data_IF_012122999040
#
_entry.id   IF_012122999040
#
_cell.length_a   1.000
_cell.length_b   1.000
_cell.length_c   1.000
_cell.angle_alpha   90.00
_cell.angle_beta   90.00
_cell.angle_gamma   90.00
#
_symmetry.space_group_name_H-M   'P 1'
#
loop_
_entity.id
_entity.type
_entity.pdbx_description
1 polymer ?
#
# COMPACT_ATOMS: atom_id res chain seq x y z
N UNK A 1 21.63 19.31 -3.82
CA UNK A 1 20.35 18.46 -4.46
C UNK A 1 20.34 17.51 -3.28
N UNK A 2 19.02 17.21 -2.77
CA UNK A 2 18.89 16.35 -1.45
C UNK A 2 18.01 15.11 -2.37
N UNK A 3 19.00 14.04 -1.03
CA UNK A 3 18.91 12.52 -2.09
C UNK A 3 17.51 11.70 -0.98
N UNK A 4 16.80 11.29 -1.44
CA UNK A 4 16.35 10.46 -1.24
C UNK A 4 16.05 8.84 -1.96
N UNK A 5 16.85 7.74 -1.07
CA UNK A 5 16.73 6.56 -0.52
C UNK A 5 15.23 6.04 -1.08
N UNK A 6 15.07 4.98 -1.85
CA UNK A 6 13.77 4.88 -1.99
C UNK A 6 13.65 3.19 -2.29
N UNK A 7 12.99 2.67 -1.01
CA UNK A 7 13.13 0.90 -0.88
C UNK A 7 11.78 0.19 -2.02
N UNK A 8 12.35 -0.68 -2.38
CA UNK A 8 11.65 -1.44 -3.32
C UNK A 8 11.54 -1.05 -4.97
N UNK A 9 12.01 0.01 -5.26
CA UNK A 9 12.03 0.91 -6.52
C UNK A 9 11.64 0.30 -8.01
N UNK A 10 11.88 -1.33 -7.56
CA UNK A 10 11.94 -2.08 -8.52
C UNK A 10 10.15 -2.41 -8.63
N UNK A 11 9.41 -2.09 -7.59
CA UNK A 11 8.13 -2.52 -7.18
C UNK A 11 6.98 -1.37 -7.99
N UNK A 12 5.57 -1.97 -7.77
CA UNK A 12 4.59 -1.03 -8.86
C UNK A 12 4.38 0.44 -7.98
N UNK A 13 4.59 0.52 -6.48
CA UNK A 13 4.31 2.23 -5.65
C UNK A 13 6.47 2.40 -5.53
N UNK A 14 6.96 1.84 -5.80
CA UNK A 14 8.04 1.89 -5.34
C UNK A 14 8.74 2.68 -7.12
N UNK A 15 8.48 2.56 -7.98
CA UNK A 15 8.59 3.05 -9.05
C UNK A 15 8.01 4.07 -9.50
N UNK A 16 7.06 4.32 -9.48
CA UNK A 16 6.12 5.26 -9.51
C UNK A 16 6.69 6.34 -8.48
N UNK A 17 6.80 6.05 -7.33
CA UNK A 17 7.52 7.16 -6.60
C UNK A 17 8.69 8.03 -6.88
N UNK A 18 9.89 6.71 -7.28
CA UNK A 18 11.44 6.82 -7.81
C UNK A 18 11.32 8.01 -8.99
N UNK A 19 10.23 7.53 -9.88
CA UNK A 19 9.75 8.57 -11.03
C UNK A 19 9.79 10.00 -10.62
N UNK A 20 8.37 10.04 -9.27
CA UNK A 20 8.16 11.21 -9.09
C UNK A 20 8.57 11.76 -8.04
N UNK A 21 10.09 11.47 -7.04
CA UNK A 21 10.70 12.21 -6.64
C UNK A 21 11.65 13.14 -7.52
N UNK A 22 12.18 11.95 -8.64
CA UNK A 22 13.08 12.90 -9.58
C UNK A 22 12.60 13.78 -10.06
N UNK A 23 11.28 13.41 -11.11
CA UNK A 23 10.60 14.89 -11.62
C UNK A 23 10.33 16.45 -10.20
N UNK A 24 10.56 16.10 -9.04
CA UNK A 24 10.24 16.69 -7.99
C UNK A 24 11.75 17.15 -7.96
N UNK A 25 12.87 17.18 -8.43
CA UNK A 25 14.02 17.72 -7.97
C UNK A 25 14.85 16.70 -7.64
N UNK A 26 14.98 16.10 -6.54
CA UNK A 26 15.27 15.66 -5.70
C UNK A 26 16.42 13.83 -6.73
N UNK A 27 17.37 13.68 -6.09
CA UNK A 27 18.57 12.82 -6.24
C UNK A 27 17.99 11.62 -5.53
N UNK A 28 17.41 10.63 -6.66
CA UNK A 28 16.89 9.35 -6.15
C UNK A 28 18.11 8.51 -6.29
N UNK A 29 17.81 7.62 -5.22
CA UNK A 29 18.75 5.96 -5.08
C UNK A 29 17.47 5.09 -4.89
N UNK A 30 17.45 3.88 -5.70
CA UNK A 30 16.31 2.99 -5.29
C UNK A 30 16.82 1.55 -4.97
N UNK A 31 16.77 0.89 -4.32
CA UNK A 31 17.02 0.13 -3.34
C UNK A 31 15.89 -1.28 -4.37
N UNK A 32 16.71 -2.56 -5.10
CA UNK A 32 16.18 -3.85 -5.92
C UNK A 32 16.16 -4.68 -5.12
N UNK A 33 15.27 -5.80 -5.36
CA UNK A 33 15.42 -7.08 -4.53
C UNK A 33 16.25 -8.26 -6.25
N UNK A 34 15.21 -8.29 -7.16
CA UNK A 34 15.44 -9.26 -8.00
C UNK A 34 15.83 -8.81 -9.17
N UNK A 35 14.62 -7.39 -9.89
CA UNK A 35 14.77 -7.18 -11.00
C UNK A 35 14.39 -5.20 -11.31
N UNK A 36 16.01 -5.20 -12.50
CA UNK A 36 15.60 -3.34 -12.10
C UNK A 36 14.89 -3.26 -13.18
N UNK A 37 13.83 -2.36 -12.99
CA UNK A 37 12.46 -1.57 -13.35
C UNK A 37 13.47 -1.25 -15.01
N UNK A 38 12.85 -1.21 -15.94
CA UNK A 38 13.51 -0.80 -17.40
C UNK A 38 13.44 0.73 -16.72
N UNK A 39 12.47 1.26 -16.84
CA UNK A 39 12.10 2.53 -16.60
C UNK A 39 13.01 3.60 -15.52
N UNK A 40 13.29 2.81 -14.59
CA UNK A 40 14.33 3.47 -13.52
C UNK A 40 15.81 3.54 -14.41
N UNK A 41 16.38 2.58 -15.00
CA UNK A 41 17.46 2.98 -15.98
C UNK A 41 17.20 4.17 -16.93
N UNK A 42 15.97 3.90 -17.82
CA UNK A 42 15.84 5.50 -18.57
C UNK A 42 15.93 6.75 -17.73
N UNK A 43 15.38 6.79 -16.61
CA UNK A 43 15.32 7.85 -15.66
C UNK A 43 16.84 7.78 -15.45
N UNK A 44 17.67 7.57 -15.43
CA UNK A 44 19.17 7.50 -14.85
C UNK A 44 19.02 7.39 -13.14
N UNK A 45 18.41 6.70 -12.93
CA UNK A 45 18.01 6.35 -11.24
C UNK A 45 19.32 5.48 -11.13
N UNK A 46 20.04 5.87 -9.96
CA UNK A 46 21.18 4.67 -9.34
C UNK A 46 20.05 3.68 -8.43
N UNK A 47 20.55 2.85 -9.26
CA UNK A 47 19.66 1.32 -8.14
C UNK A 47 20.75 0.40 -7.40
N UNK A 48 20.85 0.15 -6.33
CA UNK A 48 21.27 -0.98 -5.54
C UNK A 48 20.60 -2.19 -5.19
N UNK A 49 21.18 -2.97 -5.45
CA UNK A 49 20.83 -4.80 -5.54
C UNK A 49 21.41 -4.91 -3.56
N UNK A 50 20.26 -4.87 -2.93
CA UNK A 50 20.16 -5.70 -1.62
C UNK A 50 18.91 -6.45 -0.87
N UNK A 51 19.43 -6.83 0.06
CA UNK A 51 18.10 -7.81 0.84
C UNK A 51 17.93 -6.85 2.25
N UNK A 52 17.30 -6.13 2.59
CA UNK A 52 16.85 -5.36 3.18
C UNK A 52 16.69 -6.33 4.90
N UNK A 53 16.47 -7.52 4.52
CA UNK A 53 16.78 -8.10 5.53
C UNK A 53 18.04 -8.48 6.38
N UNK A 54 19.05 -8.27 5.40
CA UNK A 54 20.34 -8.38 5.78
C UNK A 54 21.18 -7.20 6.49
N UNK A 55 21.64 -6.61 7.40
CA UNK A 55 21.60 -5.94 8.13
C UNK A 55 23.33 -5.40 7.62
N UNK A 56 24.00 -6.05 7.40
CA UNK A 56 25.27 -6.14 7.14
C UNK A 56 25.30 -5.34 5.38
N UNK A 57 24.84 -5.53 4.96
CA UNK A 57 24.07 -4.92 3.38
C UNK A 57 23.59 -3.80 3.37
N UNK A 58 23.12 -3.38 4.79
CA UNK A 58 22.17 -2.32 4.70
C UNK A 58 23.79 -0.47 4.59
N UNK A 59 24.32 -1.18 5.44
CA UNK A 59 25.47 -0.05 5.48
C UNK A 59 25.98 0.46 4.06
N UNK A 60 25.93 -0.53 2.75
CA UNK A 60 26.28 0.08 1.33
C UNK A 60 25.33 1.33 1.28
N UNK A 61 23.57 1.07 1.77
CA UNK A 61 22.94 2.33 1.03
C UNK A 61 23.54 3.25 1.75
N UNK A 62 24.35 4.02 2.87
CA UNK A 62 24.55 4.96 3.44
C UNK A 62 26.12 5.22 3.19
N UNK A 63 26.70 4.70 1.85
CA UNK A 63 28.16 4.96 1.64
C UNK A 63 28.13 6.34 0.95
N UNK A 64 26.67 6.71 0.55
CA UNK A 64 26.38 8.19 0.23
C UNK A 64 25.78 8.76 1.26
N UNK A 65 25.36 10.11 1.19
CA UNK A 65 24.53 10.89 1.71
C UNK A 65 23.11 11.00 1.12
N UNK A 66 22.70 10.43 2.31
CA UNK A 66 20.73 10.30 2.10
C UNK A 66 20.44 10.71 3.18
N UNK A 67 19.66 12.04 2.33
CA UNK A 67 18.59 12.90 3.45
C UNK A 67 17.31 12.37 3.69
N UNK A 68 16.51 11.47 2.96
CA UNK A 68 15.17 11.02 3.26
C UNK A 68 15.47 9.75 2.49
N UNK A 69 14.75 8.89 3.26
CA UNK A 69 14.69 7.10 3.41
C UNK A 69 12.68 7.15 3.23
N UNK A 70 12.08 7.04 1.49
CA UNK A 70 11.40 6.24 1.61
C UNK A 70 10.77 4.63 1.55
N UNK A 71 10.52 4.28 2.69
CA UNK A 71 10.13 2.56 2.30
C UNK A 71 9.17 2.18 2.31
N UNK A 72 9.37 1.50 0.91
CA UNK A 72 8.12 1.19 0.46
C UNK A 72 8.17 -0.33 -0.10
N UNK A 73 9.32 -1.10 0.18
CA UNK A 73 9.42 -2.59 0.05
C UNK A 73 9.08 -3.50 1.28
N UNK A 74 7.92 -3.99 0.77
CA UNK A 74 7.10 -4.93 1.73
C UNK A 74 6.89 -5.96 0.78
N UNK A 75 6.52 -7.32 1.75
CA UNK A 75 5.66 -8.50 1.43
C UNK A 75 4.21 -8.01 1.58
N UNK A 76 3.60 -7.89 0.71
CA UNK A 76 2.38 -7.81 0.48
C UNK A 76 1.35 -8.83 -0.33
N UNK A 77 0.66 -10.11 0.53
CA UNK A 77 -0.08 -11.00 0.13
C UNK A 77 -0.70 -11.18 0.93
N UNK A 78 -1.61 -12.21 0.50
CA UNK A 78 -3.52 -12.50 0.88
C UNK A 78 -2.40 -13.94 2.01
N UNK A 79 -1.48 -14.80 1.98
CA UNK A 79 -0.74 -15.85 2.38
C UNK A 79 0.17 -15.66 2.29
N UNK A 80 1.01 -16.36 3.33
CA UNK A 80 2.26 -17.33 3.50
C UNK A 80 2.56 -17.32 4.61
N UNK A 81 4.34 -17.71 4.88
CA UNK A 81 4.44 -18.08 6.74
C UNK A 81 4.85 -16.68 6.97
N UNK A 82 4.40 -17.12 7.94
CA UNK A 82 4.57 -15.60 8.67
C UNK A 82 5.65 -14.95 9.14
N UNK A 83 7.07 -16.06 9.03
CA UNK A 83 8.45 -15.37 9.38
C UNK A 83 8.97 -14.84 7.71
N UNK A 84 8.04 -15.13 6.72
CA UNK A 84 8.55 -14.18 5.38
C UNK A 84 7.96 -12.56 5.83
N UNK A 85 6.84 -12.56 6.43
CA UNK A 85 6.02 -11.28 6.42
C UNK A 85 6.86 -10.76 7.88
N UNK A 86 7.32 -11.79 8.78
CA UNK A 86 8.18 -10.70 9.78
C UNK A 86 9.42 -10.59 9.29
N UNK A 87 10.07 -10.98 8.70
CA UNK A 87 11.48 -10.68 7.91
C UNK A 87 11.21 -9.80 6.81
N UNK A 88 9.97 -9.46 6.14
CA UNK A 88 10.75 -8.20 4.81
C UNK A 88 9.64 -7.21 5.54
N UNK A 89 8.68 -7.53 6.71
CA UNK A 89 8.17 -6.23 6.90
C UNK A 89 8.08 -5.75 8.72
N UNK A 90 9.04 -6.69 9.15
CA UNK A 90 9.13 -5.57 10.55
C UNK A 90 10.99 -5.87 10.49
N UNK A 91 11.37 -6.65 10.70
CA UNK A 91 13.07 -6.96 10.89
C UNK A 91 13.95 -5.77 9.82
N UNK A 92 13.14 -6.10 8.68
CA UNK A 92 13.94 -5.03 7.82
C UNK A 92 13.62 -3.79 8.00
N UNK A 93 12.34 -3.38 7.97
CA UNK A 93 12.08 -1.65 8.86
C UNK A 93 12.73 -1.42 10.16
N UNK A 94 13.11 -2.14 10.85
CA UNK A 94 13.90 -1.58 12.01
C UNK A 94 15.37 -1.67 11.99
N UNK A 95 16.17 -2.58 11.28
CA UNK A 95 17.19 -2.50 10.56
C UNK A 95 17.80 -1.05 9.60
N UNK A 96 16.77 -0.91 8.53
CA UNK A 96 16.75 0.14 8.15
C UNK A 96 16.16 1.75 8.82
N UNK A 97 15.73 1.64 9.57
CA UNK A 97 15.19 2.85 10.00
C UNK A 97 16.49 2.92 11.41
N UNK A 98 16.96 1.93 12.15
CA UNK A 98 18.03 2.28 13.02
C UNK A 98 19.07 2.73 11.97
N UNK A 99 19.71 2.26 10.95
CA UNK A 99 21.05 2.60 10.11
C UNK A 99 20.14 4.25 9.94
N UNK A 100 19.34 4.24 8.75
CA UNK A 100 19.18 5.72 8.73
C UNK A 100 18.70 7.00 10.01
N UNK A 101 18.57 6.31 11.10
CA UNK A 101 18.95 7.72 12.24
C UNK A 101 20.81 7.34 12.71
N UNK A 102 21.15 6.73 12.84
CA UNK A 102 22.90 6.15 13.01
C UNK A 102 24.23 7.65 11.69
N UNK A 103 22.90 7.08 10.55
CA UNK A 103 23.60 8.29 8.73
C UNK A 103 23.03 9.29 9.08
N UNK A 104 22.18 9.58 9.92
CA UNK A 104 21.72 11.49 9.98
C UNK A 104 20.34 11.93 8.92
N UNK A 105 19.75 10.53 8.77
CA UNK A 105 18.68 10.51 7.66
C UNK A 105 17.52 11.35 8.31
N UNK A 106 17.45 12.86 7.73
CA UNK A 106 16.53 13.77 8.39
C UNK A 106 14.74 13.23 8.78
N UNK A 107 14.07 12.27 7.70
CA UNK A 107 12.93 11.87 7.85
C UNK A 107 13.31 10.27 7.28
N UNK A 108 12.62 9.09 7.59
CA UNK A 108 12.08 7.98 7.80
C UNK A 108 10.65 8.12 6.93
N UNK A 109 10.35 8.04 6.02
CA UNK A 109 9.05 7.54 5.81
C UNK A 109 8.36 6.42 5.53
N UNK A 110 7.64 5.83 6.28
CA UNK A 110 6.83 4.42 6.23
C UNK A 110 6.07 4.01 5.50
N UNK A 111 6.13 3.14 4.25
CA UNK A 111 4.16 3.00 3.42
C UNK A 111 3.81 1.62 4.12
N UNK A 112 2.86 1.96 4.91
CA UNK A 112 2.08 1.14 5.80
C UNK A 112 1.01 0.93 4.92
N UNK A 113 -0.50 0.17 5.09
CA UNK A 113 -1.51 0.26 4.65
C UNK A 113 -2.52 0.61 5.69
N UNK A 114 -4.13 1.08 5.32
CA UNK A 114 -5.31 1.01 5.70
C UNK A 114 -6.02 0.13 6.59
N UNK A 115 -4.93 -1.32 6.37
CA UNK A 115 -5.74 -2.78 6.79
C UNK A 115 -4.88 -2.98 8.30
N UNK A 116 -4.32 -1.64 8.71
CA UNK A 116 -3.78 -2.02 10.53
C UNK A 116 -5.07 -0.98 11.24
N UNK A 117 -6.07 -0.77 10.59
CA UNK A 117 -7.54 -0.80 10.99
C UNK A 117 -8.22 -1.47 11.31
N UNK A 118 -7.57 -2.58 10.85
CA UNK A 118 -8.77 -4.05 10.48
C UNK A 118 -9.96 -3.82 9.57
N UNK A 119 -10.74 -4.81 9.30
CA UNK A 119 -11.15 -5.35 8.00
C UNK A 119 -12.59 -5.13 8.42
N UNK A 120 -13.51 -4.35 8.77
CA UNK A 120 -14.96 -4.16 9.41
C UNK A 120 -15.88 -3.10 9.04
N UNK A 121 -16.68 -2.69 9.01
CA UNK A 121 -17.28 -1.48 8.51
C UNK A 121 -16.77 -0.15 9.72
N UNK A 122 -16.45 0.86 8.20
CA UNK A 122 -16.22 2.16 8.41
C UNK A 122 -16.94 3.09 8.15
N UNK A 123 -17.45 4.41 8.94
CA UNK A 123 -18.11 5.22 8.43
C UNK A 123 -17.59 7.02 8.38
N UNK A 124 -16.52 7.09 7.81
CA UNK A 124 -15.61 8.40 7.04
C UNK A 124 -14.90 8.40 8.51
N UNK A 125 -14.40 7.32 9.39
CA UNK A 125 -13.52 7.97 10.46
C UNK A 125 -12.20 8.83 9.99
N UNK A 126 -11.69 9.62 10.70
CA UNK A 126 -10.29 10.31 10.79
C UNK A 126 -9.29 9.58 11.26
N UNK A 127 -7.94 9.35 11.43
CA UNK A 127 -7.07 8.92 11.57
C UNK A 127 -6.66 8.73 13.18
N UNK A 128 -7.07 10.33 13.45
CA UNK A 128 -7.18 10.49 15.08
C UNK A 128 -8.20 9.87 15.84
N UNK A 129 -9.39 9.27 15.25
CA UNK A 129 -10.25 8.55 16.30
C UNK A 129 -10.02 6.61 15.85
N UNK A 130 -9.54 6.48 14.75
CA UNK A 130 -9.05 4.89 14.51
C UNK A 130 -7.80 4.56 15.52
N UNK A 131 -7.82 3.71 15.78
CA UNK A 131 -7.23 2.59 16.60
C UNK A 131 -6.66 1.60 15.44
N UNK A 132 -5.21 1.04 15.88
CA UNK A 132 -4.60 0.03 15.41
C UNK A 132 -5.71 -1.13 15.70
N UNK A 133 -6.23 -2.15 14.87
CA UNK A 133 -6.58 -3.39 15.43
C UNK A 133 -5.76 -4.50 15.46
N UNK A 134 -5.47 -4.61 16.77
CA UNK A 134 -4.19 -6.12 17.47
C UNK A 134 -5.07 -7.32 17.01
N UNK A 135 -6.21 -7.89 16.67
CA UNK A 135 -6.55 -9.08 16.33
C UNK A 135 -6.72 -9.02 14.94
N UNK A 136 -6.06 -8.58 14.00
CA UNK A 136 -5.59 -8.74 12.89
C UNK A 136 -4.69 -9.98 12.59
N UNK A 137 -5.42 -11.11 11.75
CA UNK A 137 -4.88 -12.50 12.26
C UNK A 137 -3.59 -13.04 10.58
N UNK A 138 -4.07 -12.04 9.70
CA UNK A 138 -3.27 -11.70 8.78
C UNK A 138 -2.19 -11.10 8.93
N UNK A 139 -0.67 -12.19 8.59
CA UNK A 139 0.27 -11.52 8.54
C UNK A 139 1.18 -10.27 7.84
N UNK A 140 0.41 -9.78 7.20
CA UNK A 140 0.74 -8.45 6.55
C UNK A 140 0.13 -7.40 7.33
N UNK A 141 -0.80 -6.94 7.56
CA UNK A 141 -1.22 -5.42 8.58
C UNK A 141 -0.66 -6.18 10.15
N UNK A 142 -0.57 -7.28 10.53
CA UNK A 142 -0.09 -7.97 12.10
C UNK A 142 1.49 -7.05 11.65
N UNK A 143 2.06 -7.42 10.70
CA UNK A 143 3.50 -6.56 10.84
C UNK A 143 3.87 -5.39 10.35
N UNK A 144 2.60 -4.36 9.65
CA UNK A 144 2.76 -2.99 9.59
C UNK A 144 2.64 -2.35 10.84
N UNK A 145 1.51 -2.80 11.66
CA UNK A 145 0.90 -2.61 12.78
C UNK A 145 2.76 -2.27 14.06
N UNK A 146 3.00 -3.75 13.28
CA UNK A 146 3.99 -3.93 14.72
C UNK A 146 5.24 -3.23 14.58
N UNK A 147 5.82 -2.69 12.80
CA UNK A 147 6.62 -1.63 12.67
C UNK A 147 6.22 -0.18 12.87
N UNK A 148 4.85 0.20 12.51
CA UNK A 148 4.65 1.26 13.47
C UNK A 148 4.61 1.98 14.71
N UNK A 149 4.39 0.83 15.74
CA UNK A 149 4.61 0.93 16.56
C UNK A 149 5.62 0.85 17.05
N UNK A 150 7.00 0.12 16.54
CA UNK A 150 8.72 -0.49 16.74
C UNK A 150 8.91 1.42 16.11
N UNK A 151 8.30 1.87 15.33
CA UNK A 151 9.07 3.55 14.85
C UNK A 151 8.69 4.51 16.22
N UNK A 152 7.33 4.41 16.13
CA UNK A 152 7.07 4.87 17.56
C UNK A 152 7.53 5.32 18.60
N UNK A 153 8.03 4.21 18.88
CA UNK A 153 8.73 3.95 20.32
C UNK A 153 10.31 3.67 20.04
N UNK A 154 10.90 3.75 18.76
CA UNK A 154 12.28 4.10 18.95
C UNK A 154 12.69 5.13 18.11
N UNK A 155 12.28 6.00 17.33
CA UNK A 155 12.29 6.61 16.71
C UNK A 155 11.73 8.39 17.20
N UNK A 156 12.43 9.28 17.11
CA UNK A 156 12.25 10.83 17.50
C UNK A 156 11.51 10.80 16.47
N UNK A 157 9.89 11.58 16.97
CA UNK A 157 8.69 11.95 16.64
C UNK A 157 8.84 12.89 15.25
N UNK A 158 9.53 13.55 14.92
CA UNK A 158 9.96 14.22 13.72
C UNK A 158 10.43 13.78 12.76
N UNK A 159 11.03 12.54 13.13
CA UNK A 159 12.09 11.79 12.36
C UNK A 159 11.55 11.09 11.69
N UNK A 160 9.82 10.47 12.00
CA UNK A 160 9.46 9.38 11.44
C UNK A 160 7.99 9.84 10.65
N UNK A 161 7.38 9.45 9.44
CA UNK A 161 6.09 9.70 9.15
C UNK A 161 5.45 8.24 8.80
N UNK A 162 4.88 7.81 8.36
CA UNK A 162 3.55 6.54 8.39
C UNK A 162 2.81 6.84 7.28
N UNK A 163 2.63 6.36 6.04
CA UNK A 163 1.66 6.38 4.84
C UNK A 163 0.75 5.29 4.87
N UNK A 164 -0.41 5.74 5.23
CA UNK A 164 -1.36 4.20 4.88
C UNK A 164 -2.26 4.12 3.73
N UNK A 165 -2.00 3.99 2.58
CA UNK A 165 -2.77 4.02 1.52
C UNK A 165 -4.00 3.08 1.80
N UNK A 166 -5.57 3.14 0.99
CA UNK A 166 -5.87 1.93 0.79
C UNK A 166 -5.54 1.34 -0.47
N UNK A 167 -6.66 0.92 -1.10
CA UNK A 167 -6.72 0.39 -2.67
C UNK A 167 -5.77 0.88 -3.75
N UNK A 168 -4.66 0.57 -4.17
CA UNK A 168 -3.61 1.08 -4.78
C UNK A 168 -4.04 0.92 -6.29
N UNK A 169 -4.35 1.63 -7.17
CA UNK A 169 -4.74 2.04 -8.34
C UNK A 169 -3.38 2.50 -9.12
N UNK A 170 -3.38 2.68 -10.46
CA UNK A 170 -2.66 3.22 -11.72
C UNK A 170 -1.88 2.81 -12.42
N UNK A 171 -0.93 3.40 -12.60
CA UNK A 171 -0.01 3.29 -13.93
C UNK A 171 0.92 2.14 -13.10
N UNK A 172 1.08 1.08 -14.12
CA UNK A 172 2.04 -0.25 -13.82
C UNK A 172 1.33 -0.72 -12.30
N UNK A 173 -0.04 -0.78 -11.80
CA UNK A 173 -0.32 -2.12 -11.24
C UNK A 173 -0.54 -3.22 -11.36
N UNK A 174 0.05 -3.77 -10.64
CA UNK A 174 0.48 -5.22 -11.08
C UNK A 174 -0.51 -6.17 -9.82
N UNK A 175 -1.56 -5.96 -9.20
CA UNK A 175 -1.84 -6.62 -8.01
C UNK A 175 -3.46 -6.58 -8.09
N UNK A 176 -4.26 -5.18 -8.21
CA UNK A 176 -5.74 -5.29 -7.90
C UNK A 176 -6.30 -5.16 -9.06
N UNK A 177 -5.95 -4.33 -10.33
CA UNK A 177 -6.77 -4.14 -11.50
C UNK A 177 -6.36 -5.43 -12.31
N UNK A 178 -5.30 -6.09 -12.26
CA UNK A 178 -5.15 -7.44 -13.30
C UNK A 178 -5.98 -8.58 -12.63
N UNK A 179 -6.08 -8.59 -11.04
CA UNK A 179 -6.98 -9.50 -10.67
C UNK A 179 -7.99 -9.39 -10.66
N UNK A 180 -8.90 -7.91 -10.57
CA UNK A 180 -10.53 -8.04 -10.88
C UNK A 180 -10.18 -8.12 -12.61
N UNK A 181 -9.43 -7.44 -13.77
CA UNK A 181 -9.75 -7.77 -14.54
C UNK A 181 -9.84 -9.38 -14.86
N UNK A 182 -9.27 -10.34 -14.55
CA UNK A 182 -9.47 -11.58 -14.46
C UNK A 182 -10.34 -12.21 -13.76
N UNK A 183 -10.96 -12.07 -12.72
CA UNK A 183 -11.74 -12.18 -12.38
C UNK A 183 -13.15 -12.47 -13.22
N UNK A 184 -13.58 -10.69 -13.28
CA UNK A 184 -14.47 -10.00 -14.59
C UNK A 184 -14.75 -11.01 -15.91
N UNK A 185 -13.44 -11.47 -16.38
CA UNK A 185 -13.42 -11.42 -17.51
C UNK A 185 -13.87 -13.33 -17.55
N UNK A 186 -13.10 -14.07 -16.64
CA UNK A 186 -13.52 -15.53 -16.60
C UNK A 186 -15.03 -16.02 -15.61
N UNK A 187 -15.49 -14.99 -15.06
CA UNK A 187 -16.47 -15.05 -14.45
C UNK A 187 -17.69 -15.23 -14.87
N UNK A 188 -19.09 -15.82 -15.12
CA UNK A 188 -20.30 -15.40 -15.37
C UNK A 188 -21.21 -14.73 -14.55
N UNK A 189 -20.81 -14.53 -13.16
CA UNK A 189 -21.54 -13.80 -12.42
C UNK A 189 -20.64 -13.64 -11.30
N UNK A 190 -20.67 -12.08 -10.92
CA UNK A 190 -20.14 -11.01 -10.13
C UNK A 190 -20.38 -11.30 -8.82
N UNK A 191 -20.09 -11.93 -7.91
CA UNK A 191 -20.59 -11.96 -6.60
C UNK A 191 -19.91 -11.06 -5.01
N UNK A 192 -20.84 -10.04 -4.41
CA UNK A 192 -20.77 -9.51 -3.35
C UNK A 192 -21.04 -10.82 -1.78
N UNK A 193 -20.25 -9.69 -1.75
CA UNK A 193 -20.64 -11.05 -0.12
C UNK A 193 -20.77 -9.72 1.08
N UNK A 194 -21.78 -11.05 2.11
CA UNK A 194 -22.49 -10.24 3.20
C UNK A 194 -23.46 -9.37 2.92
N UNK A 195 -23.53 -8.36 3.92
CA UNK A 195 -24.94 -7.22 4.20
C UNK A 195 -25.08 -6.09 2.87
N UNK A 196 -24.17 -5.94 2.75
CA UNK A 196 -23.31 -4.79 1.22
C UNK A 196 -23.93 -4.66 0.19
N UNK A 197 -23.91 -6.01 0.12
CA UNK A 197 -24.46 -6.51 -2.04
C UNK A 197 -23.54 -5.60 -2.78
N UNK A 198 -22.49 -5.18 -2.90
CA UNK A 198 -21.42 -4.05 -3.46
C UNK A 198 -22.01 -2.91 -3.66
N UNK A 199 -23.04 -2.16 -2.43
CA UNK A 199 -22.86 -1.09 -2.11
C UNK A 199 -21.68 -0.59 -0.84
N UNK A 200 -20.94 -1.70 -0.33
CA UNK A 200 -19.77 -1.27 0.74
C UNK A 200 -19.09 0.26 -0.46
N UNK A 201 -18.42 0.95 0.34
CA UNK A 201 -17.07 1.92 -0.21
C UNK A 201 -15.77 0.68 -0.44
N UNK A 202 -15.39 1.04 -1.90
CA UNK A 202 -14.45 1.34 -1.94
C UNK A 202 -13.11 1.44 -2.23
N UNK A 203 -12.39 1.64 -1.34
CA UNK A 203 -11.55 2.97 -0.97
C UNK A 203 -10.19 3.03 -2.03
N UNK A 204 -10.75 3.33 -3.01
CA UNK A 204 -9.43 3.19 -3.94
C UNK A 204 -8.50 4.66 -3.76
N UNK A 205 -7.39 4.51 -4.04
CA UNK A 205 -6.17 5.51 -3.87
C UNK A 205 -4.87 5.51 -4.93
N UNK A 206 -5.11 6.48 -6.13
CA UNK A 206 -4.51 6.57 -7.31
C UNK A 206 -3.06 6.81 -6.67
N UNK A 207 -2.30 5.82 -7.69
CA UNK A 207 -0.62 5.74 -6.98
C UNK A 207 0.02 7.24 -7.22
N UNK A 208 -0.57 7.64 -7.64
CA UNK A 208 0.20 9.37 -7.80
C UNK A 208 -0.36 9.88 -6.64
N UNK A 209 -1.54 9.75 -6.16
CA UNK A 209 -1.82 10.26 -4.84
C UNK A 209 -0.97 10.06 -3.46
N UNK A 210 -0.56 8.46 -3.74
CA UNK A 210 0.26 8.27 -2.71
C UNK A 210 1.43 8.29 -2.86
N UNK A 211 2.19 9.31 -3.99
CA UNK A 211 3.66 9.57 -4.30
C UNK A 211 3.52 10.98 -3.64
N UNK A 212 2.32 12.17 -3.94
CA UNK A 212 2.66 12.80 -3.71
C UNK A 212 2.02 13.49 -2.02
N UNK A 213 1.19 12.01 -1.66
CA UNK A 213 1.43 12.00 0.00
C UNK A 213 2.81 11.52 0.54
N UNK A 214 3.19 10.30 0.22
CA UNK A 214 4.64 10.04 0.43
C UNK A 214 5.91 11.33 0.60
N UNK A 215 5.68 12.30 -0.27
CA UNK A 215 6.32 13.70 -0.43
C UNK A 215 6.14 14.78 0.69
N UNK A 216 4.65 14.91 0.99
CA UNK A 216 4.24 15.56 2.14
C UNK A 216 4.47 15.06 3.38
N UNK A 217 4.29 14.20 3.77
CA UNK A 217 5.10 13.03 4.64
C UNK A 217 6.53 13.16 5.05
N UNK A 218 7.49 13.54 4.03
CA UNK A 218 8.62 13.60 4.13
C UNK A 218 9.02 14.77 4.22
N UNK A 219 8.31 16.06 3.81
CA UNK A 219 8.79 17.22 4.11
C UNK A 219 8.33 18.34 5.09
N UNK A 220 6.55 18.00 5.28
CA UNK A 220 5.88 18.95 6.27
C UNK A 220 6.34 18.41 7.92
N UNK A 221 6.84 19.41 8.86
CA UNK A 221 7.11 19.57 9.86
C UNK A 221 5.63 18.67 10.98
N UNK A 222 4.86 19.08 10.45
CA UNK A 222 3.24 18.69 11.24
C UNK A 222 3.24 16.98 11.05
N UNK A 223 3.99 16.41 9.86
CA UNK A 223 3.59 15.06 9.25
C UNK A 223 4.68 14.55 10.58
N UNK A 224 5.65 14.58 11.26
CA UNK A 224 6.24 14.11 12.07
C UNK A 224 5.61 13.42 12.91
N UNK A 225 5.92 11.87 13.25
CA UNK A 225 5.32 10.97 14.18
C UNK A 225 3.79 10.66 13.73
N UNK A 226 3.36 11.69 12.59
CA UNK A 226 2.06 10.96 12.26
C UNK A 226 1.51 9.69 11.03
N UNK A 227 0.65 9.38 11.03
CA UNK A 227 0.17 8.37 10.01
C UNK A 227 -0.73 8.94 9.26
N UNK A 228 -0.93 9.16 8.15
CA UNK A 228 -2.04 9.06 7.31
C UNK A 228 -2.95 8.41 6.57
N UNK A 229 -4.19 8.36 6.03
CA UNK A 229 -5.14 7.72 5.23
C UNK A 229 -4.84 7.91 3.89
N UNK A 230 -4.50 7.31 2.81
CA UNK A 230 -4.50 7.93 1.33
C UNK A 230 -5.78 7.00 0.56
N UNK A 231 -6.52 7.85 0.12
CA UNK A 231 -7.36 7.20 -0.68
C UNK A 231 -8.17 8.46 -1.60
N UNK A 232 -8.94 8.48 -2.54
CA UNK A 232 -9.26 9.57 -3.77
C UNK A 232 -10.85 10.01 -3.48
N UNK A 233 -10.75 11.24 -3.03
CA UNK A 233 -11.97 11.91 -2.98
C UNK A 233 -13.29 11.51 -3.66
N UNK A 234 -13.15 11.20 -4.99
CA UNK A 234 -14.60 10.46 -5.46
C UNK A 234 -14.57 8.66 -4.45
N UNK A 235 -15.75 9.57 -4.06
CA UNK A 235 -16.43 7.62 -3.50
C UNK A 235 -16.80 6.39 -4.20
N UNK A 236 -16.27 5.74 -4.28
CA UNK A 236 -16.75 4.25 -5.06
C UNK A 236 -17.52 3.23 -4.52
N UNK A 237 -18.19 2.81 -5.04
CA UNK A 237 -18.59 1.15 -4.64
C UNK A 237 -17.92 0.48 -4.96
N UNK A 238 -17.93 -0.92 -4.70
CA UNK A 238 -17.56 -2.07 -5.02
C UNK A 238 -18.21 -2.60 -6.36
N UNK A 239 -19.53 -2.28 -6.76
CA UNK A 239 -19.65 -2.46 -7.87
C UNK A 239 -19.80 -1.94 -8.81
N UNK A 240 -19.51 -0.31 -8.25
CA UNK A 240 -19.46 0.61 -9.61
C UNK A 240 -17.94 0.21 -9.92
N UNK A 241 -17.02 -0.01 -9.10
CA UNK A 241 -15.86 0.12 -9.26
C UNK A 241 -15.69 -1.17 -10.51
N UNK A 242 -16.27 -2.24 -10.39
CA UNK A 242 -16.47 -3.56 -11.34
C UNK A 242 -17.37 -2.89 -12.49
N UNK A 243 -18.48 -2.28 -12.31
CA UNK A 243 -18.35 -1.95 -14.03
C UNK A 243 -17.51 -1.05 -14.44
N UNK A 244 -16.52 -0.04 -13.83
CA UNK A 244 -15.33 0.75 -14.58
C UNK A 244 -14.40 -0.05 -15.30
N UNK A 245 -14.37 -0.97 -14.53
CA UNK A 245 -13.49 -1.97 -14.63
C UNK A 245 -14.11 -2.81 -15.93
N UNK A 246 -14.61 -3.25 -16.20
CA UNK A 246 -16.07 -4.25 -17.19
C UNK A 246 -15.79 -2.71 -18.22
N UNK A 247 -15.98 -1.75 -18.19
CA UNK A 247 -16.22 -0.87 -19.27
C UNK A 247 -14.88 -0.56 -19.91
N UNK A 248 -13.75 -0.61 -19.27
CA UNK A 248 -12.17 0.19 -19.20
C UNK A 248 -11.80 -1.31 -20.27
N UNK A 249 -11.54 -2.52 -19.53
CA UNK A 249 -10.91 -3.36 -19.73
C UNK A 249 -11.43 -4.55 -20.50
N UNK A 250 -13.04 -4.51 -20.61
CA UNK A 250 -13.94 -5.57 -20.93
C UNK A 250 -14.66 -5.31 -22.37
N UNK A 251 -14.69 -4.26 -22.68
CA UNK A 251 -15.03 -3.22 -23.70
C UNK A 251 -16.84 -3.55 -23.25
N UNK A 252 -17.21 -3.22 -22.29
CA UNK A 252 -18.23 -2.92 -21.26
C UNK A 252 -19.13 -4.24 -21.15
N UNK A 253 -18.34 -5.18 -21.18
CA UNK A 253 -19.30 -6.35 -20.13
C UNK A 253 -20.37 -6.15 -19.30
N UNK A 254 -21.08 -6.80 -20.09
CA UNK A 254 -23.01 -6.55 -19.03
C UNK A 254 -22.24 -7.34 -17.88
N UNK A 255 -22.36 -7.00 -16.31
CA UNK A 255 -21.99 -7.91 -15.31
C UNK A 255 -23.56 -8.01 -14.87
N UNK A 256 -23.58 -9.43 -14.79
CA UNK A 256 -24.74 -10.29 -13.70
C UNK A 256 -24.17 -10.54 -12.08
N UNK A 257 -24.71 -9.55 -11.47
CA UNK A 257 -24.33 -9.13 -9.81
C UNK A 257 -25.49 -10.39 -9.07
N UNK A 258 -24.69 -11.27 -8.44
CA UNK A 258 -25.10 -12.10 -7.71
C UNK A 258 -24.72 -11.90 -5.83
N UNK A 259 -25.36 -11.63 -4.66
CA UNK A 259 -24.92 -11.44 -3.51
C UNK A 259 -24.82 -12.87 -2.67
N UNK A 260 -24.03 -13.54 -2.02
CA UNK A 260 -23.92 -14.60 -1.28
C UNK A 260 -23.64 -14.02 0.25
N UNK A 261 -24.38 -14.71 1.38
CA UNK A 261 -24.36 -14.18 2.70
C UNK A 261 -23.11 -14.86 3.39
N UNK A 262 -22.17 -14.34 4.11
CA UNK A 262 -21.56 -14.58 4.58
C UNK A 262 -21.28 -15.79 5.53
N UNK A 263 -22.08 -16.26 6.01
CA UNK A 263 -21.82 -17.70 6.85
C UNK A 263 -21.50 -19.15 5.64
N UNK A 264 -21.98 -18.56 4.31
CA UNK A 264 -22.25 -19.57 3.43
C UNK A 264 -20.67 -19.48 2.85
N UNK A 265 -20.06 -18.71 2.16
CA UNK A 265 -18.68 -18.14 1.83
C UNK A 265 -17.54 -18.28 2.71
N UNK A 266 -17.38 -18.23 3.80
CA UNK A 266 -16.68 -17.98 5.23
C UNK A 266 -15.94 -19.71 5.26
N UNK A 267 -16.79 -20.60 5.20
CA UNK A 267 -15.98 -21.71 5.56
C UNK A 267 -15.03 -22.00 4.09
N UNK A 268 -15.19 -21.83 3.28
CA UNK A 268 -14.69 -21.99 1.60
C UNK A 268 -13.38 -20.88 1.77
N UNK A 269 -13.26 -19.59 2.40
CA UNK A 269 -12.50 -19.00 2.17
C UNK A 269 -11.29 -19.35 3.71
N UNK A 270 -11.93 -20.12 4.94
CA UNK A 270 -11.16 -20.24 5.88
C UNK A 270 -10.50 -21.56 5.36
N UNK A 271 -10.82 -22.50 4.40
CA UNK A 271 -10.45 -23.58 3.68
C UNK A 271 -9.27 -23.12 3.06
N UNK A 272 -9.47 -21.85 2.41
CA UNK A 272 -8.48 -21.57 1.12
C UNK A 272 -7.70 -20.83 2.02
N UNK A 273 -7.74 -19.89 2.50
CA UNK A 273 -6.56 -19.21 3.96
C UNK A 273 -5.64 -20.86 4.64
N UNK A 274 -6.14 -21.84 4.94
CA UNK A 274 -5.45 -23.11 5.77
C UNK A 274 -4.60 -23.88 4.99
N UNK A 275 -5.21 -24.49 3.93
CA UNK A 275 -4.38 -24.55 2.91
C UNK A 275 -3.53 -23.63 2.19
N UNK A 276 -3.17 -22.54 2.25
CA UNK A 276 -2.55 -21.80 1.26
C UNK A 276 -1.40 -20.85 2.43
N UNK A 277 -1.53 -21.78 3.66
CA UNK A 277 -1.11 -20.68 4.54
C UNK A 277 0.70 -20.75 4.25
N UNK A 278 0.77 -21.61 3.79
CA UNK A 278 2.96 -22.06 3.56
C UNK A 278 3.37 -21.73 2.05
N UNK A 279 2.35 -21.17 1.23
CA UNK A 279 2.87 -21.12 -0.11
C UNK A 279 2.74 -19.11 -0.56
N UNK A 280 3.08 -19.07 -1.90
CA UNK A 280 3.20 -17.51 -2.31
C UNK A 280 1.69 -16.76 -2.90
N UNK A 281 0.78 -18.09 -3.06
CA UNK A 281 -0.24 -17.45 -3.48
C UNK A 281 -1.50 -18.68 -2.94
N UNK A 282 -2.99 -17.71 -3.09
CA UNK A 282 -4.01 -18.63 -2.94
C UNK A 282 -3.64 -19.73 -3.78
N UNK A 283 -4.20 -21.03 -2.78
CA UNK A 283 -4.65 -22.29 -3.98
C UNK A 283 -5.94 -21.69 -4.35
N UNK A 284 -7.05 -21.20 -4.07
CA UNK A 284 -8.37 -20.95 -4.42
C UNK A 284 -8.55 -19.48 -3.93
N UNK A 285 -9.33 -18.60 -4.35
CA UNK A 285 -10.36 -17.51 -3.87
C UNK A 285 -11.64 -17.87 -3.36
N UNK A 286 -11.81 -16.89 -2.67
CA UNK A 286 -11.28 -15.72 -1.68
C UNK A 286 -10.41 -16.80 -0.54
N UNK A 287 -9.66 -16.15 -0.33
CA UNK A 287 -8.81 -16.09 1.16
C UNK A 287 -9.69 -15.18 2.38
N UNK A 288 -9.85 -15.96 3.65
CA UNK A 288 -10.39 -14.68 4.48
C UNK A 288 -10.45 -13.57 4.29
N UNK A 289 -8.77 -13.13 4.35
CA UNK A 289 -8.29 -11.40 4.30
C UNK A 289 -8.71 -10.81 2.60
N UNK A 290 -9.10 -11.44 2.02
CA UNK A 290 -9.51 -11.14 0.58
C UNK A 290 -11.13 -11.01 0.88
N UNK A 291 -11.73 -12.00 1.35
CA UNK A 291 -13.12 -12.10 1.58
C UNK A 291 -13.52 -10.91 2.41
N UNK A 292 -12.84 -10.66 3.70
CA UNK A 292 -12.99 -9.78 4.50
C UNK A 292 -12.60 -8.05 3.56
N UNK A 293 -12.14 -8.10 2.83
CA UNK A 293 -11.59 -6.72 2.42
C UNK A 293 -12.52 -6.11 1.63
N UNK A 294 -13.53 -7.42 0.79
CA UNK A 294 -14.70 -7.24 -0.19
C UNK A 294 -16.02 -6.73 0.31
N UNK A 295 -16.37 -7.52 1.21
CA UNK A 295 -17.37 -7.71 2.62
C UNK A 295 -17.53 -6.29 3.01
N UNK A 296 -16.66 -5.53 3.86
CA UNK A 296 -17.12 -4.60 4.31
C UNK A 296 -17.17 -3.20 3.49
N UNK A 297 -17.41 -1.92 4.47
CA UNK A 297 -17.59 -1.09 4.06
C UNK A 297 -16.18 -0.39 4.56
N UNK A 298 -15.17 -0.39 3.62
CA UNK A 298 -14.14 0.28 4.14
C UNK A 298 -13.72 1.87 3.80
N UNK A 299 -14.70 2.98 4.41
CA UNK A 299 -15.09 4.02 4.25
C UNK A 299 -14.40 4.66 5.47
N UNK A 300 -13.05 5.48 4.81
CA UNK A 300 -12.48 5.99 5.54
C UNK A 300 -12.50 7.86 5.30
N UNK A 301 -12.00 9.07 6.51
CA UNK A 301 -11.59 10.58 5.94
C UNK A 301 -10.03 10.51 5.20
N UNK A 302 -9.89 11.20 4.17
CA UNK A 302 -9.09 11.51 3.41
C UNK A 302 -8.48 12.93 4.05
N UNK A 303 -9.15 13.75 4.97
CA UNK A 303 -8.88 15.28 5.44
C UNK A 303 -7.19 15.38 5.46
N UNK A 304 -6.97 14.47 5.98
CA UNK A 304 -5.08 14.66 6.69
C UNK A 304 -4.59 15.18 4.97
N UNK A 305 -4.70 14.22 4.40
CA UNK A 305 -3.89 14.05 2.77
C UNK A 305 -4.58 15.33 2.24
N UNK A 306 -5.48 15.91 2.02
CA UNK A 306 -5.94 16.83 1.58
C UNK A 306 -5.29 18.04 2.15
N UNK A 307 -5.54 18.01 4.19
CA UNK A 307 -4.78 18.91 4.21
C UNK A 307 -3.41 19.35 3.97
N UNK A 308 -2.73 18.22 4.20
CA UNK A 308 -1.53 17.75 3.79
C UNK A 308 -1.00 18.75 2.27
N UNK A 309 -1.76 18.07 1.09
CA UNK A 309 -1.75 18.89 -0.25
C UNK A 309 -1.87 20.29 -0.42
N UNK A 310 -2.89 20.66 0.53
CA UNK A 310 -3.10 22.50 0.56
C UNK A 310 -1.51 22.91 1.36
N UNK A 311 -1.35 22.81 2.32
CA UNK A 311 -0.08 23.05 2.65
C UNK A 311 1.29 22.94 1.61
N UNK A 312 1.18 21.91 0.79
CA UNK A 312 2.30 21.65 0.04
C UNK A 312 2.06 22.75 -1.86
N UNK A 313 1.04 23.36 -1.89
CA UNK A 313 0.34 23.64 -2.43
C UNK A 313 -0.06 22.57 -4.39
N UNK A 314 -0.24 21.59 -3.88
CA UNK A 314 -0.68 20.15 -4.16
C UNK A 314 -2.13 20.50 -4.54
N UNK A 315 -2.53 19.74 -5.50
CA UNK A 315 -3.51 19.39 -5.97
C UNK A 315 -4.00 18.07 -5.83
N UNK A 316 -5.23 17.52 -5.66
CA UNK A 316 -5.70 16.00 -5.58
C UNK A 316 -5.41 15.14 -7.22
N UNK A 317 -4.94 14.70 -7.41
CA UNK A 317 -4.70 13.61 -9.00
C UNK A 317 -6.11 13.33 -8.83
N UNK A 318 -6.70 13.39 -9.95
CA UNK A 318 -8.28 13.22 -10.43
C UNK A 318 -8.21 12.14 -11.41
N UNK A 319 -8.27 11.30 -11.43
CA UNK A 319 -8.50 10.32 -12.66
C UNK A 319 -9.58 10.42 -13.74
N UNK A 320 -9.23 10.73 -14.92
CA UNK A 320 -10.47 11.63 -15.81
C UNK A 320 -11.52 9.78 -16.75
N UNK A 321 -10.50 8.76 -16.08
CA UNK A 321 -11.07 7.73 -16.58
C UNK A 321 -10.84 6.86 -18.20
N UNK A 322 -9.55 7.19 -18.47
CA UNK A 322 -8.19 7.31 -19.54
C UNK A 322 -7.03 6.93 -19.44
N UNK A 323 -6.76 6.14 -18.44
CA UNK A 323 -5.43 5.71 -18.02
C UNK A 323 -5.71 5.05 -16.50
N UNK A 324 -5.80 3.54 -16.53
CA UNK A 324 -5.29 3.19 -15.47
C UNK A 324 -4.26 2.31 -16.10
#
# INVERSE_FOLDING_TARGET
METVLITGAGGYIGSNAAEYFAKAGYRVVGTIHRHVAERLTQLGIKTISVDLADAENLLRLFEEKIDYVVHIAARASDVGRDEWFREANYEAVKNLAAAAMEHGVKRFVYLSTADVYGLHDFSGESEDRLAFDETVTNPYPKYKILSEKWLAENLPRERFSCVRPCVVYGRGDTSITPRTVAYLQNSPLVFHFGKWRGRNRWPLAHVENVCRTLHAAMVLPEAGGKGVTVLDSKRTTLSEYYHEIAREFLGGKRLRECSIPMWAVRPVAWLSTFFSRNRDHPLFDPTLYALDTVAHNLDFSNARMLDWFDKMGMEEFRHDGHNV
#
